data_IF_772852723481
#
_entry.id   IF_772852723481
#
_cell.length_a   1.000
_cell.length_b   1.000
_cell.length_c   1.000
_cell.angle_alpha   90.00
_cell.angle_beta   90.00
_cell.angle_gamma   90.00
#
_symmetry.space_group_name_H-M   'P 1'
#
loop_
_entity.id
_entity.type
_entity.pdbx_description
1 polymer ?
#
# COMPACT_ATOMS: atom_id res chain seq x y z
N UNK A 1 -14.54 7.97 -12.37
CA UNK A 1 -14.75 7.51 -10.81
C UNK A 1 -14.23 9.18 -10.15
N UNK A 2 -12.70 8.49 -10.09
CA UNK A 2 -11.38 9.65 -9.48
C UNK A 2 -11.57 10.97 -9.75
N UNK A 3 -12.26 11.73 -10.79
CA UNK A 3 -12.66 12.97 -11.00
C UNK A 3 -13.73 13.40 -10.02
N UNK A 4 -14.77 12.27 -10.40
CA UNK A 4 -15.87 12.55 -9.46
C UNK A 4 -15.55 12.79 -7.54
N UNK A 5 -14.48 12.09 -7.12
CA UNK A 5 -14.34 12.62 -5.97
C UNK A 5 -13.55 13.55 -5.58
N UNK A 6 -12.75 13.93 -6.34
CA UNK A 6 -11.95 15.04 -6.19
C UNK A 6 -12.55 16.24 -5.85
N UNK A 7 -12.47 16.94 -5.28
CA UNK A 7 -12.92 18.26 -4.86
C UNK A 7 -12.44 18.92 -3.95
N UNK A 8 -12.21 20.14 -3.47
CA UNK A 8 -11.94 21.20 -2.25
C UNK A 8 -13.06 21.11 -1.34
N UNK A 9 -12.90 20.69 -0.10
CA UNK A 9 -14.07 20.84 0.90
C UNK A 9 -13.61 22.11 1.65
N UNK A 10 -14.73 22.78 1.99
CA UNK A 10 -14.35 23.72 2.98
C UNK A 10 -14.54 23.65 4.09
N UNK A 11 -15.46 22.26 4.68
CA UNK A 11 -15.58 21.63 5.51
C UNK A 11 -14.79 20.80 6.21
N UNK A 12 -13.38 20.97 5.44
CA UNK A 12 -12.15 19.84 5.96
C UNK A 12 -10.75 21.01 6.57
N UNK A 13 -10.56 20.90 7.28
CA UNK A 13 -9.41 22.16 7.36
C UNK A 13 -8.14 21.80 7.64
N UNK A 14 -7.83 20.48 7.16
CA UNK A 14 -6.76 20.57 5.91
C UNK A 14 -6.72 20.39 4.81
N UNK A 15 -5.89 21.73 3.87
CA UNK A 15 -5.92 22.05 2.64
C UNK A 15 -5.59 20.88 2.18
N UNK A 16 -6.13 19.89 1.39
CA UNK A 16 -5.49 19.12 0.36
C UNK A 16 -5.11 20.05 -1.26
N UNK A 17 -3.56 20.21 -1.31
CA UNK A 17 -3.24 20.26 -2.57
C UNK A 17 -3.35 19.53 -3.53
N UNK A 18 -4.83 19.54 -4.00
CA UNK A 18 -5.01 18.27 -5.25
C UNK A 18 -4.63 18.77 -6.52
N UNK A 19 -4.15 18.12 -7.14
CA UNK A 19 -3.88 18.23 -8.25
C UNK A 19 -5.48 18.96 -8.82
N UNK A 20 -5.41 20.45 -9.55
CA UNK A 20 -6.75 20.58 -10.06
C UNK A 20 -7.54 19.49 -10.67
N UNK A 21 -8.88 19.88 -10.44
CA UNK A 21 -9.87 18.82 -10.80
C UNK A 21 -10.10 18.33 -11.88
N UNK A 22 -9.47 19.50 -13.13
CA UNK A 22 -9.43 19.29 -14.69
C UNK A 22 -8.16 18.06 -14.83
N UNK A 23 -7.14 18.37 -13.93
CA UNK A 23 -6.06 17.22 -14.09
C UNK A 23 -6.55 15.69 -14.29
N UNK A 24 -6.98 15.36 -13.22
CA UNK A 24 -7.85 14.01 -12.91
C UNK A 24 -8.88 13.46 -14.11
N UNK A 25 -9.82 14.60 -14.48
CA UNK A 25 -10.59 14.26 -15.55
C UNK A 25 -9.98 13.78 -16.75
N UNK A 26 -8.29 14.16 -17.18
CA UNK A 26 -8.16 13.22 -18.39
C UNK A 26 -8.01 11.94 -18.67
N UNK A 27 -8.49 11.44 -19.32
CA UNK A 27 -7.96 9.60 -20.21
C UNK A 27 -6.19 9.19 -19.37
N UNK A 28 -5.84 8.58 -18.74
CA UNK A 28 -4.42 7.94 -18.65
C UNK A 28 -4.29 7.78 -20.09
N UNK A 29 -2.72 8.43 -20.50
CA UNK A 29 -2.26 8.05 -21.79
C UNK A 29 -1.20 6.77 -21.36
N UNK A 30 -0.43 6.40 -22.63
CA UNK A 30 0.30 5.26 -22.95
C UNK A 30 1.67 6.31 -22.96
N UNK A 31 2.80 5.67 -22.07
CA UNK A 31 3.48 5.90 -21.74
C UNK A 31 4.74 4.94 -22.42
N UNK A 32 5.88 5.29 -22.52
CA UNK A 32 7.59 4.45 -22.96
C UNK A 32 7.80 4.25 -21.80
N UNK A 33 7.34 3.07 -21.05
CA UNK A 33 7.62 2.38 -19.72
C UNK A 33 8.96 1.92 -19.67
N UNK A 34 10.07 1.97 -21.03
CA UNK A 34 11.49 1.39 -21.35
C UNK A 34 12.04 2.62 -20.87
N UNK A 35 11.67 3.69 -20.11
CA UNK A 35 12.33 4.71 -19.91
C UNK A 35 12.32 4.87 -18.55
N UNK A 36 11.47 3.89 -17.67
CA UNK A 36 11.40 4.37 -16.16
C UNK A 36 12.64 2.96 -15.73
N UNK A 37 12.91 3.71 -14.43
CA UNK A 37 13.95 3.56 -13.74
C UNK A 37 12.97 2.31 -12.31
N UNK A 38 13.15 1.42 -12.41
CA UNK A 38 12.64 0.64 -11.51
C UNK A 38 12.95 -0.04 -10.01
N UNK A 39 11.80 0.46 -9.20
CA UNK A 39 12.84 -0.38 -7.64
C UNK A 39 11.65 -1.61 -8.03
N UNK A 40 12.00 -3.08 -6.85
CA UNK A 40 10.98 -3.76 -6.72
C UNK A 40 11.76 -4.23 -5.08
N UNK A 41 10.60 -4.10 -4.47
CA UNK A 41 10.79 -5.14 -2.99
C UNK A 41 9.57 -5.96 -2.76
N UNK A 42 10.10 -7.42 -2.40
CA UNK A 42 9.01 -8.16 -1.93
C UNK A 42 8.15 -7.80 -0.62
N UNK A 43 8.71 -7.03 0.54
CA UNK A 43 8.17 -6.75 1.76
C UNK A 43 8.89 -5.48 2.71
N UNK A 44 8.86 -4.23 1.61
CA UNK A 44 9.67 -3.42 1.68
C UNK A 44 10.78 -3.63 3.19
N UNK A 45 11.31 -4.59 3.23
CA UNK A 45 12.36 -4.40 4.59
C UNK A 45 11.71 -5.18 5.57
N UNK A 46 9.97 -5.19 5.87
CA UNK A 46 9.60 -4.81 6.99
C UNK A 46 8.39 -5.94 6.97
N UNK A 47 7.59 -5.93 6.05
CA UNK A 47 6.39 -6.86 5.90
C UNK A 47 6.61 -8.38 5.85
N UNK A 48 5.53 -9.04 7.03
CA UNK A 48 5.97 -9.90 6.78
C UNK A 48 5.09 -10.87 5.17
N UNK A 49 5.47 -11.99 4.73
CA UNK A 49 5.32 -12.11 3.17
C UNK A 49 5.29 -13.88 2.98
N UNK A 50 4.41 -13.75 2.44
CA UNK A 50 4.46 -15.47 2.47
C UNK A 50 5.34 -15.89 0.96
N UNK A 51 6.09 -17.14 0.90
CA UNK A 51 6.65 -17.14 0.16
C UNK A 51 6.37 -17.71 -1.10
N UNK A 52 4.75 -18.27 -1.08
CA UNK A 52 4.20 -18.53 -2.58
C UNK A 52 3.69 -17.29 -2.93
N UNK A 53 3.38 -15.92 -1.97
CA UNK A 53 3.45 -14.68 -2.75
C UNK A 53 5.25 -14.11 -3.16
N UNK A 54 5.96 -14.20 -2.29
CA UNK A 54 7.47 -14.26 -3.00
C UNK A 54 7.95 -14.85 -4.40
N UNK A 55 7.17 -16.17 -4.74
CA UNK A 55 7.47 -16.82 -5.82
C UNK A 55 6.75 -16.48 -6.74
N UNK A 56 5.31 -16.34 -6.41
CA UNK A 56 4.71 -15.75 -7.62
C UNK A 56 5.29 -14.47 -7.98
N UNK A 57 5.45 -13.29 -7.63
CA UNK A 57 5.96 -12.26 -7.56
C UNK A 57 7.04 -12.34 -8.19
N UNK A 58 8.59 -13.23 -8.03
CA UNK A 58 9.19 -13.80 -8.96
C UNK A 58 9.30 -13.96 -10.41
N UNK A 59 7.91 -14.57 -10.37
CA UNK A 59 7.45 -15.59 -11.52
C UNK A 59 7.45 -14.13 -12.55
N UNK A 60 6.54 -13.29 -12.06
CA UNK A 60 5.54 -12.15 -12.57
C UNK A 60 6.99 -11.31 -13.28
N UNK A 61 7.80 -11.17 -12.32
CA UNK A 61 8.98 -9.80 -12.71
C UNK A 61 9.66 -10.24 -13.86
N UNK A 62 10.46 -11.55 -14.02
CA UNK A 62 10.75 -12.06 -15.10
C UNK A 62 10.41 -11.81 -16.36
N UNK A 63 8.68 -11.54 -16.64
CA UNK A 63 7.98 -11.49 -17.69
C UNK A 63 7.53 -10.12 -17.78
N UNK A 64 7.56 -9.12 -16.74
CA UNK A 64 8.13 -7.83 -16.95
C UNK A 64 9.26 -6.95 -16.69
N UNK A 65 9.64 -7.56 -16.04
CA UNK A 65 11.36 -6.68 -16.50
C UNK A 65 11.84 -5.66 -17.60
N UNK A 66 11.48 -6.75 -18.52
CA UNK A 66 12.23 -6.27 -19.67
C UNK A 66 10.89 -5.12 -20.39
N UNK A 67 10.01 -4.86 -19.59
CA UNK A 67 9.15 -3.44 -19.86
C UNK A 67 9.40 -1.91 -19.39
N UNK A 68 10.73 -2.41 -18.83
CA UNK A 68 11.38 -0.93 -17.73
C UNK A 68 13.07 -0.63 -18.67
N UNK A 69 13.80 0.38 -18.30
CA UNK A 69 14.97 0.41 -18.61
C UNK A 69 15.93 -0.06 -17.82
N UNK A 70 15.03 -0.47 -16.40
CA UNK A 70 16.01 -1.03 -15.25
C UNK A 70 15.21 -1.62 -14.28
N UNK A 71 15.75 -2.43 -13.86
CA UNK A 71 14.65 -3.08 -12.56
C UNK A 71 15.67 -3.78 -11.38
N UNK A 72 15.33 -3.19 -10.20
CA UNK A 72 16.45 -3.49 -8.94
C UNK A 72 15.61 -3.80 -8.12
N UNK A 73 16.22 -4.33 -7.07
CA UNK A 73 16.07 -4.91 -5.61
C UNK A 73 16.41 -3.64 -5.10
N UNK A 74 15.28 -3.35 -4.43
CA UNK A 74 15.38 -1.66 -3.29
C UNK A 74 14.32 -1.27 -2.51
N UNK A 75 14.15 -0.51 -1.64
CA UNK A 75 13.09 -0.08 -1.01
C UNK A 75 13.57 1.14 -0.34
N UNK A 76 12.92 2.39 0.18
CA UNK A 76 13.39 2.99 0.86
C UNK A 76 13.66 2.55 2.64
N UNK A 77 14.53 3.00 3.49
CA UNK A 77 14.40 3.04 4.68
C UNK A 77 13.04 2.69 5.66
N UNK A 78 12.59 1.31 6.18
CA UNK A 78 11.45 1.29 6.57
C UNK A 78 11.28 1.66 8.38
N UNK A 79 12.85 1.70 9.16
CA UNK A 79 12.69 1.45 10.30
C UNK A 79 11.48 2.10 11.42
N UNK A 80 10.93 0.89 12.01
CA UNK A 80 10.12 1.89 13.00
C UNK A 80 8.90 1.95 12.22
N UNK A 81 8.99 1.14 11.20
CA UNK A 81 7.51 1.61 10.24
C UNK A 81 5.95 1.19 11.04
N UNK A 82 6.50 0.07 11.45
CA UNK A 82 4.86 -0.84 12.05
C UNK A 82 4.65 -0.01 13.51
N UNK A 83 5.66 0.25 13.91
CA UNK A 83 5.19 1.30 15.32
C UNK A 83 4.50 2.50 15.29
N UNK A 84 5.42 3.17 13.96
CA UNK A 84 4.65 4.67 13.85
C UNK A 84 3.55 4.32 13.00
N UNK A 85 3.04 3.44 12.09
CA UNK A 85 1.53 3.38 11.58
C UNK A 85 0.73 2.98 12.58
N UNK A 86 1.14 2.31 13.63
CA UNK A 86 0.07 1.61 14.24
C UNK A 86 0.00 2.63 15.53
N UNK A 87 0.85 3.48 16.08
CA UNK A 87 0.59 4.88 16.88
C UNK A 87 -0.27 5.89 16.09
N UNK A 88 -0.15 6.15 15.01
CA UNK A 88 -0.87 7.07 14.13
C UNK A 88 -2.03 6.87 14.09
N UNK A 89 -2.26 5.27 13.44
CA UNK A 89 -3.44 4.65 13.35
C UNK A 89 -4.40 4.76 14.61
N UNK A 90 -3.93 4.23 16.13
CA UNK A 90 -4.47 4.96 17.08
C UNK A 90 -5.46 5.83 17.27
N UNK A 91 -4.95 7.52 16.76
CA UNK A 91 -5.64 8.56 16.97
C UNK A 91 -7.11 8.59 16.64
N UNK A 92 -6.89 7.93 15.10
CA UNK A 92 -8.11 7.77 14.50
C UNK A 92 -9.27 6.59 15.14
N UNK A 93 -8.93 5.48 15.62
CA UNK A 93 -9.51 4.49 16.34
C UNK A 93 -10.09 5.18 17.55
N UNK A 94 -9.26 6.14 18.47
CA UNK A 94 -9.93 6.64 19.55
C UNK A 94 -10.97 7.47 19.28
N UNK A 95 -10.79 8.46 18.22
CA UNK A 95 -12.09 9.16 17.92
C UNK A 95 -13.30 8.88 17.10
N UNK A 96 -13.03 7.75 16.15
CA UNK A 96 -14.20 7.41 15.52
C UNK A 96 -15.01 6.41 16.44
N UNK A 97 -14.53 5.46 17.60
CA UNK A 97 -15.18 4.37 17.94
C UNK A 97 -15.51 3.85 19.51
N UNK A 98 -15.19 4.78 20.23
CA UNK A 98 -14.64 5.50 21.66
C UNK A 98 -16.02 5.83 22.03
N UNK A 99 -16.93 6.42 21.52
CA UNK A 99 -18.18 6.79 21.89
C UNK A 99 -19.08 5.67 21.24
N UNK A 100 -19.64 5.39 20.28
CA UNK A 100 -19.58 3.82 19.90
C UNK A 100 -19.63 2.62 21.02
N UNK A 101 -18.47 2.84 20.99
CA UNK A 101 -18.28 1.51 21.87
C UNK A 101 -18.73 1.71 23.53
N UNK A 102 -18.65 2.91 23.49
CA UNK A 102 -19.59 3.70 25.40
C UNK A 102 -20.68 3.40 25.03
N UNK A 103 -21.54 3.88 24.20
CA UNK A 103 -22.67 3.95 24.07
C UNK A 103 -23.47 2.61 23.69
N UNK A 104 -23.05 1.66 22.48
CA UNK A 104 -23.23 0.52 22.46
C UNK A 104 -22.39 -0.49 22.90
N UNK A 105 -22.31 -0.97 23.62
CA UNK A 105 -21.38 -2.68 24.19
C UNK A 105 -21.37 -3.22 23.23
N UNK A 106 -20.71 -4.00 22.50
CA UNK A 106 -20.90 -5.13 22.02
C UNK A 106 -21.74 -5.17 20.56
N UNK A 107 -21.66 -3.80 19.97
CA UNK A 107 -21.83 -3.04 18.40
C UNK A 107 -21.16 -3.50 17.45
N UNK A 108 -19.75 -3.29 18.39
CA UNK A 108 -18.85 -3.62 17.03
C UNK A 108 -18.12 -4.91 17.30
N UNK A 109 -17.45 -5.54 16.42
CA UNK A 109 -16.59 -6.28 16.16
C UNK A 109 -15.45 -6.93 16.58
N UNK A 110 -14.91 -7.89 17.36
CA UNK A 110 -13.94 -8.30 18.30
C UNK A 110 -12.50 -7.60 17.67
N UNK A 111 -11.96 -7.35 16.25
CA UNK A 111 -10.51 -6.66 16.10
C UNK A 111 -10.95 -5.12 15.97
N UNK A 112 -11.90 -4.88 16.15
CA UNK A 112 -11.85 -3.39 16.42
C UNK A 112 -12.07 -2.73 17.54
N UNK A 113 -12.64 -3.93 18.68
CA UNK A 113 -12.31 -3.53 19.80
C UNK A 113 -10.93 -3.69 20.83
N UNK A 114 -10.73 -4.51 20.27
CA UNK A 114 -9.22 -4.86 20.76
C UNK A 114 -8.13 -3.63 20.57
N UNK A 115 -8.37 -3.40 19.15
CA UNK A 115 -7.86 -2.20 18.73
C UNK A 115 -7.80 -0.79 19.54
N UNK A 116 -9.33 -0.53 19.41
CA UNK A 116 -9.47 0.64 20.38
C UNK A 116 -8.89 0.17 21.84
N UNK A 117 -8.90 -1.08 22.37
CA UNK A 117 -8.15 -0.89 23.70
C UNK A 117 -6.88 -0.79 23.97
N UNK A 118 -6.00 -0.98 22.86
CA UNK A 118 -4.85 -0.55 22.56
C UNK A 118 -4.22 0.65 22.47
N UNK A 119 -5.16 1.50 21.30
CA UNK A 119 -4.87 2.84 21.00
C UNK A 119 -5.30 3.88 22.45
N UNK A 120 -6.13 3.03 22.96
CA UNK A 120 -6.88 4.35 24.60
C UNK A 120 -5.19 4.11 25.37
N UNK A 121 -4.28 3.24 25.19
CA UNK A 121 -3.28 3.22 26.02
C UNK A 121 -2.38 4.09 25.57
N UNK A 122 -2.22 4.58 24.40
CA UNK A 122 -1.00 5.39 23.72
C UNK A 122 -1.25 6.54 24.63
N UNK A 123 0.28 7.13 24.76
CA UNK A 123 0.54 8.46 25.36
C UNK A 123 0.51 9.78 24.57
N UNK A 124 0.77 11.19 25.03
CA UNK A 124 1.16 12.07 23.75
C UNK A 124 2.69 11.81 23.33
N UNK A 125 3.27 11.64 24.58
CA UNK A 125 4.70 11.17 24.31
C UNK A 125 4.96 9.88 23.13
N UNK A 126 4.10 9.26 23.05
CA UNK A 126 4.45 8.40 21.91
C UNK A 126 3.73 8.60 19.89
N UNK A 127 2.54 9.51 20.66
CA UNK A 127 2.37 10.40 19.57
C UNK A 127 3.31 10.98 18.88
N UNK A 128 3.90 11.67 19.61
CA UNK A 128 4.83 12.87 19.46
C UNK A 128 6.36 12.50 18.58
N UNK A 129 6.99 11.21 19.18
CA UNK A 129 8.00 10.47 18.54
C UNK A 129 7.12 9.61 17.43
N UNK A 130 6.07 9.12 17.57
CA UNK A 130 5.53 8.83 16.09
C UNK A 130 5.52 9.21 14.92
N UNK A 131 5.33 10.92 15.14
CA UNK A 131 4.93 11.86 13.85
C UNK A 131 6.89 12.51 13.45
N UNK A 132 7.44 12.06 14.61
CA UNK A 132 9.14 12.27 14.56
C UNK A 132 9.51 10.94 13.35
N UNK A 133 9.25 10.12 13.27
CA UNK A 133 9.54 8.80 12.91
C UNK A 133 9.18 9.06 11.08
N UNK A 134 7.44 9.13 11.27
CA UNK A 134 6.61 9.05 10.21
C UNK A 134 7.73 10.20 9.37
N UNK A 135 8.01 11.54 9.94
CA UNK A 135 9.08 12.00 8.86
C UNK A 135 10.04 12.07 8.44
N UNK A 136 10.92 11.20 9.07
CA UNK A 136 11.70 10.43 8.91
C UNK A 136 11.67 9.61 7.60
N UNK A 137 10.58 8.80 7.78
CA UNK A 137 10.09 7.52 6.77
C UNK A 137 10.11 8.41 5.45
N UNK A 138 8.88 9.33 5.70
CA UNK A 138 8.86 10.58 4.62
C UNK A 138 9.77 10.79 3.39
N UNK A 139 10.53 11.23 4.42
CA UNK A 139 12.13 12.12 3.77
C UNK A 139 12.93 10.93 3.00
N UNK A 140 13.13 9.66 3.73
CA UNK A 140 13.81 8.34 2.96
C UNK A 140 12.88 7.92 1.78
N UNK A 141 11.63 8.28 1.91
CA UNK A 141 11.12 7.76 0.89
C UNK A 141 11.06 8.51 0.04
N UNK A 142 11.24 9.83 -0.35
CA UNK A 142 11.20 11.16 -1.07
C UNK A 142 12.78 11.14 -1.51
N UNK A 143 14.11 10.75 -0.99
CA UNK A 143 15.12 10.72 -1.50
C UNK A 143 14.67 9.47 -2.13
N UNK A 144 14.86 8.27 -2.11
CA UNK A 144 14.35 6.97 -2.61
C UNK A 144 14.12 7.31 -3.83
N UNK A 145 12.99 8.00 -4.35
CA UNK A 145 12.44 8.75 -5.44
C UNK A 145 13.37 9.43 -6.26
N UNK A 146 14.30 9.81 -5.66
CA UNK A 146 15.33 10.97 -6.62
C UNK A 146 16.20 10.08 -7.35
N UNK A 147 15.92 8.36 -7.16
CA UNK A 147 17.04 7.46 -7.92
C UNK A 147 15.62 6.95 -9.18
N UNK A 148 14.67 6.59 -8.43
CA UNK A 148 14.07 5.94 -8.79
C UNK A 148 12.70 6.54 -9.62
N UNK A 149 12.00 6.09 -10.43
CA UNK A 149 10.81 6.20 -11.31
C UNK A 149 9.09 5.75 -10.30
N UNK A 150 9.88 4.34 -10.15
CA UNK A 150 8.37 3.68 -9.66
C UNK A 150 9.01 2.39 -8.85
N UNK A 151 8.07 2.51 -7.35
CA UNK A 151 8.29 1.01 -6.81
C UNK A 151 7.81 -0.13 -6.91
N UNK A 152 8.21 -1.19 -6.80
CA UNK A 152 6.74 -2.17 -7.24
C UNK A 152 6.72 -3.29 -6.42
N UNK A 153 5.54 -4.02 -5.72
CA UNK A 153 5.82 -4.90 -4.43
C UNK A 153 4.37 -5.84 -4.68
N UNK A 154 4.47 -7.05 -4.34
CA UNK A 154 3.20 -7.09 -4.03
C UNK A 154 1.78 -6.45 -3.72
N UNK A 155 1.10 -6.91 -4.00
CA UNK A 155 -0.21 -6.32 -3.55
C UNK A 155 -0.87 -6.66 -2.39
N UNK A 156 -0.79 -7.77 -1.68
CA UNK A 156 -0.71 -8.42 -0.56
C UNK A 156 0.36 -9.35 0.27
N UNK A 157 0.30 -9.98 1.23
CA UNK A 157 1.20 -10.66 1.69
C UNK A 157 0.73 -11.71 1.57
N UNK A 158 -0.01 -12.25 1.52
CA UNK A 158 -0.36 -13.96 1.89
C UNK A 158 -1.49 -13.91 0.12
N UNK A 159 -1.93 -15.33 0.08
CA UNK A 159 -2.75 -15.35 -1.21
C UNK A 159 -4.10 -15.41 -0.80
N UNK A 160 -5.84 -15.35 -1.09
CA UNK A 160 -6.80 -15.41 -0.67
C UNK A 160 -6.70 -16.13 0.74
N UNK A 161 -7.46 -15.71 1.63
CA UNK A 161 -7.98 -17.10 2.83
C UNK A 161 -9.04 -17.52 3.25
N UNK A 162 -9.53 -18.44 4.18
CA UNK A 162 -11.03 -18.68 4.32
C UNK A 162 -11.70 -17.75 5.19
N UNK A 163 -13.19 -17.53 4.79
CA UNK A 163 -14.06 -16.20 4.87
C UNK A 163 -13.96 -16.32 6.54
N UNK A 164 -14.28 -17.59 7.36
CA UNK A 164 -14.04 -17.59 8.64
C UNK A 164 -13.16 -17.71 9.20
N UNK A 165 -11.78 -17.02 8.69
CA UNK A 165 -10.67 -16.64 9.28
C UNK A 165 -10.27 -14.71 9.32
N UNK A 166 -10.71 -13.87 10.76
CA UNK A 166 -10.89 -13.20 10.61
C UNK A 166 -9.14 -12.09 9.70
N UNK A 167 -8.64 -12.88 10.06
CA UNK A 167 -6.97 -12.62 9.33
C UNK A 167 -5.87 -14.14 9.57
N UNK A 168 -5.11 -13.97 8.81
CA UNK A 168 -3.91 -15.05 8.83
C UNK A 168 -3.16 -14.94 10.33
N UNK A 169 -3.32 -15.71 11.19
CA UNK A 169 -2.82 -15.97 12.15
C UNK A 169 -1.23 -16.11 12.18
N UNK A 170 -1.02 -16.77 11.65
CA UNK A 170 0.53 -17.29 10.86
C UNK A 170 1.16 -17.01 9.64
N UNK A 171 2.08 -16.58 9.18
CA UNK A 171 2.66 -16.53 7.74
C UNK A 171 4.35 -16.88 7.39
N UNK A 172 4.26 -18.45 7.07
CA UNK A 172 5.47 -18.97 7.10
C UNK A 172 6.04 -19.11 8.52
N UNK A 173 5.63 -19.25 9.31
CA UNK A 173 5.99 -19.92 10.89
C UNK A 173 6.09 -18.57 11.73
N UNK A 174 5.64 -17.34 11.35
CA UNK A 174 5.74 -15.91 11.60
C UNK A 174 4.30 -15.15 12.47
N UNK A 175 4.20 -15.69 14.10
CA UNK A 175 3.15 -15.26 14.45
C UNK A 175 2.51 -13.74 13.61
N UNK A 176 1.04 -13.61 13.84
CA UNK A 176 0.80 -12.31 13.62
C UNK A 176 0.46 -11.67 14.92
N UNK A 177 1.07 -10.65 15.39
CA UNK A 177 0.68 -10.92 17.02
C UNK A 177 -0.94 -9.60 16.94
N UNK A 178 -1.34 -9.03 15.90
CA UNK A 178 -2.86 -8.69 15.53
C UNK A 178 -2.86 -8.56 14.04
N UNK A 179 -4.62 -7.83 13.69
CA UNK A 179 -4.65 -7.93 12.86
C UNK A 179 -4.42 -7.26 11.72
N UNK A 180 -3.47 -5.62 12.32
CA UNK A 180 -2.57 -4.79 11.47
C UNK A 180 -1.40 -5.45 10.88
N UNK A 181 -0.67 -6.25 11.67
CA UNK A 181 0.59 -6.76 10.89
C UNK A 181 0.81 -7.39 9.84
N UNK A 182 -0.44 -8.35 9.46
CA UNK A 182 -0.49 -8.81 7.75
C UNK A 182 -0.49 -8.06 6.68
N UNK A 183 -0.93 -6.78 7.18
CA UNK A 183 -1.60 -5.99 5.97
C UNK A 183 -0.33 -4.83 6.06
N UNK A 184 1.17 -5.21 6.37
CA UNK A 184 2.45 -3.81 6.58
C UNK A 184 2.52 -3.59 5.07
N UNK A 185 2.06 -4.44 4.12
CA UNK A 185 2.88 -4.31 3.01
C UNK A 185 1.68 -3.14 2.39
N UNK A 186 0.58 -2.65 2.69
CA UNK A 186 -0.18 -1.93 2.32
C UNK A 186 -0.13 -0.35 3.38
N UNK A 187 -0.57 -0.81 4.57
CA UNK A 187 -0.12 0.42 5.32
C UNK A 187 1.88 1.00 5.63
N UNK A 188 2.52 0.38 4.92
CA UNK A 188 3.68 1.02 5.21
C UNK A 188 3.98 1.77 3.90
N UNK A 189 2.86 1.70 2.70
CA UNK A 189 3.16 2.61 1.19
C UNK A 189 2.10 4.05 2.29
N UNK A 190 1.57 3.79 2.92
CA UNK A 190 0.94 4.81 3.31
C UNK A 190 1.39 6.41 3.89
N UNK A 191 2.73 5.76 4.65
CA UNK A 191 3.88 6.43 4.98
C UNK A 191 4.62 7.35 4.37
N UNK A 192 4.72 6.96 3.14
CA UNK A 192 5.69 7.67 1.86
C UNK A 192 4.69 8.78 1.46
N UNK A 193 3.05 8.96 1.62
CA UNK A 193 2.85 10.11 1.44
C UNK A 193 2.38 10.26 -0.56
N UNK A 194 2.97 9.03 -1.01
CA UNK A 194 2.48 9.21 -2.62
C UNK A 194 1.70 8.34 -2.36
N UNK A 195 1.32 8.51 -4.07
CA UNK A 195 0.02 7.60 -5.03
C UNK A 195 0.43 6.26 -4.72
N UNK A 196 -0.87 5.01 -4.94
CA UNK A 196 -0.56 3.40 -4.80
C UNK A 196 -1.59 3.47 -5.83
N UNK A 197 -1.32 2.42 -6.37
CA UNK A 197 -2.15 1.67 -7.40
C UNK A 197 -1.89 0.32 -7.34
N UNK A 198 -3.03 -0.61 -7.24
CA UNK A 198 -2.54 -1.99 -7.72
C UNK A 198 -3.60 -2.58 -8.82
N UNK A 199 -2.94 -2.99 -9.73
CA UNK A 199 -2.86 -3.99 -10.70
C UNK A 199 -3.32 -4.79 -11.29
N UNK A 200 -3.72 -6.13 -11.51
CA UNK A 200 -3.92 -7.50 -12.17
C UNK A 200 -2.74 -7.88 -12.47
N UNK A 201 -2.29 -8.84 -11.89
CA UNK A 201 -0.94 -9.50 -12.49
C UNK A 201 -0.85 -10.37 -13.05
N UNK A 202 -2.19 -11.69 -13.57
CA UNK A 202 -2.65 -13.02 -13.53
C UNK A 202 -3.11 -14.05 -12.20
N UNK A 203 -2.60 -14.88 -12.32
CA UNK A 203 -3.11 -15.68 -10.74
C UNK A 203 -1.65 -16.45 -10.17
N UNK A 204 -2.19 -16.54 -9.20
CA UNK A 204 -1.05 -17.43 -8.21
C UNK A 204 -2.00 -19.17 -8.05
N UNK A 205 -0.71 -20.13 -8.94
CA UNK A 205 -1.15 -21.09 -9.22
C UNK A 205 -2.00 -21.67 -10.39
N UNK A 206 -2.52 -20.69 -11.32
CA UNK A 206 -3.14 -20.56 -12.14
C UNK A 206 -4.74 -20.51 -11.70
N UNK A 207 -5.04 -20.34 -10.49
CA UNK A 207 -6.26 -20.44 -9.37
C UNK A 207 -6.67 -19.13 -9.09
N UNK A 208 -6.00 -18.63 -8.06
CA UNK A 208 -6.03 -17.63 -7.82
C UNK A 208 -5.70 -16.01 -7.79
N UNK A 209 -6.16 -14.93 -7.75
CA UNK A 209 -5.66 -13.38 -8.70
C UNK A 209 -4.40 -13.19 -7.77
N UNK A 210 -3.78 -12.92 -8.88
CA UNK A 210 -2.42 -12.41 -8.07
C UNK A 210 -2.46 -10.43 -8.24
N UNK A 211 -1.96 -9.71 -7.62
CA UNK A 211 -2.00 -8.30 -8.22
C UNK A 211 -0.28 -8.06 -7.64
N UNK A 212 0.01 -6.42 -8.26
CA UNK A 212 1.26 -5.85 -8.25
C UNK A 212 0.76 -4.43 -7.77
N UNK A 213 1.43 -3.75 -6.34
CA UNK A 213 1.42 -2.50 -6.03
C UNK A 213 2.51 -1.92 -6.65
N UNK A 214 1.73 -0.33 -7.36
CA UNK A 214 3.00 0.61 -8.28
C UNK A 214 2.68 1.49 -7.13
N UNK A 215 3.82 2.12 -6.91
CA UNK A 215 3.91 3.13 -6.03
C UNK A 215 5.01 4.29 -6.38
N UNK A 216 4.59 5.42 -6.46
CA UNK A 216 5.24 6.31 -7.13
C UNK A 216 5.32 8.09 -6.05
N UNK A 217 6.31 8.88 -6.24
CA UNK A 217 6.14 10.22 -5.39
C UNK A 217 5.49 11.01 -5.54
N UNK A 218 5.26 11.35 -4.25
CA UNK A 218 4.19 12.26 -3.73
C UNK A 218 4.04 13.49 -5.13
N UNK A 219 2.89 13.44 -5.19
CA UNK A 219 1.80 14.60 -5.99
C UNK A 219 2.03 13.71 -7.63
N UNK A 220 2.62 12.72 -7.62
CA UNK A 220 2.34 12.03 -9.67
C UNK A 220 0.99 10.99 -9.70
N UNK A 221 0.13 11.58 -9.22
CA UNK A 221 -1.15 10.62 -9.36
C UNK A 221 -0.93 9.81 -10.84
N UNK A 222 -1.40 11.22 -11.65
CA UNK A 222 -1.49 10.85 -13.14
C UNK A 222 -0.27 10.36 -13.75
N UNK A 223 0.82 10.50 -13.40
CA UNK A 223 1.79 9.76 -14.09
C UNK A 223 1.73 8.33 -13.76
N UNK A 224 1.55 7.91 -12.61
CA UNK A 224 1.28 6.60 -11.94
C UNK A 224 -0.60 6.41 -13.06
N UNK A 225 -1.07 7.04 -12.96
CA UNK A 225 -2.04 6.33 -13.87
C UNK A 225 -1.67 6.06 -14.74
N UNK A 226 -0.85 6.65 -15.84
CA UNK A 226 -0.50 6.22 -17.16
C UNK A 226 0.38 5.32 -17.27
N UNK A 227 1.33 5.00 -15.69
CA UNK A 227 2.42 3.87 -15.93
C UNK A 227 1.25 2.45 -15.87
N UNK A 228 0.58 2.71 -14.70
CA UNK A 228 -0.39 2.01 -14.74
C UNK A 228 -1.47 1.06 -16.23
N UNK A 229 -1.68 1.85 -16.98
CA UNK A 229 -2.53 1.65 -18.13
C UNK A 229 -1.96 1.54 -18.54
N UNK A 230 -0.45 2.16 -18.84
CA UNK A 230 0.14 1.27 -19.99
C UNK A 230 1.01 0.07 -19.41
N UNK A 231 1.18 -0.19 -18.72
CA UNK A 231 1.22 -1.95 -18.18
C UNK A 231 0.14 -2.83 -18.07
N UNK A 232 -1.14 -2.72 -18.36
CA UNK A 232 -2.06 -3.06 -18.31
C UNK A 232 -2.75 -3.38 -20.13
N UNK A 233 -2.10 -2.48 -20.45
CA UNK A 233 -2.17 -2.23 -22.13
C UNK A 233 -1.27 -3.59 -22.94
N UNK A 234 0.08 -3.84 -21.85
CA UNK A 234 1.37 -4.54 -22.67
C UNK A 234 0.94 -6.08 -21.58
N UNK A 235 0.15 -6.55 -20.73
CA UNK A 235 -0.72 -7.45 -19.97
C UNK A 235 -1.51 -8.44 -20.86
N UNK A 236 -2.12 -7.32 -21.87
CA UNK A 236 -3.44 -8.09 -22.52
C UNK A 236 -2.79 -9.37 -23.54
N UNK A 237 -3.37 -10.41 -23.62
CA UNK A 237 -3.07 -11.03 -24.21
C UNK A 237 -1.70 -12.38 -23.99
N UNK A 238 -1.40 -11.82 -22.69
CA UNK A 238 -0.08 -12.54 -21.65
C UNK A 238 -1.16 -13.44 -20.77
N UNK A 239 -1.29 -14.33 -20.85
CA UNK A 239 -1.64 -15.35 -19.83
C UNK A 239 -1.27 -15.60 -18.74
N UNK A 240 -0.34 -15.08 -18.36
CA UNK A 240 0.84 -15.29 -17.42
C UNK A 240 0.39 -13.70 -16.71
N UNK A 241 0.15 -13.19 -17.43
CA UNK A 241 -0.30 -11.42 -16.74
C UNK A 241 -1.36 -10.74 -16.50
N UNK A 242 -2.34 -11.60 -17.15
CA UNK A 242 -3.52 -10.97 -17.80
C UNK A 242 -4.60 -12.09 -17.00
N UNK A 243 -5.29 -11.12 -15.86
CA UNK A 243 -6.34 -11.80 -15.01
C UNK A 243 -7.75 -12.64 -16.24
N UNK A 244 -7.62 -13.80 -15.87
CA UNK A 244 -8.88 -14.61 -16.77
C UNK A 244 -10.21 -14.99 -16.32
#
# INVERSE_FOLDING_TARGET
LLSGMVNECNLDPIPTSVNKKSDLCVSPKMIDTKKLKVAVSYDLGFAPMSKLCKDTFDKKLNKINNFFHSVKFAHPEMINADKTFYLLRGIGFVNDFSEINNNNPGSLGSVIVDELKRASSISIKDIGWAMSEHTKIYRNAEHFFEEYDLLITPAASVPPFKHEEEYPKEIDGIEMENYLKWEAISYGVTLFGGPAIVIPCGNIDGKMPFGIQLISRKNSDINLLDVAYSLEQKFKGNSDLELI
#
